data_IF_872480045026
#
_entry.id   IF_872480045026
#
_cell.length_a   1.000
_cell.length_b   1.000
_cell.length_c   1.000
_cell.angle_alpha   90.00
_cell.angle_beta   90.00
_cell.angle_gamma   90.00
#
_symmetry.space_group_name_H-M   'P 1'
#
loop_
_entity.id
_entity.type
_entity.pdbx_description
1 polymer ?
#
# COMPACT_ATOMS: atom_id res chain seq x y z
N UNK A 1 -4.98 -25.49 26.22
CA UNK A 1 -4.20 -25.72 24.97
C UNK A 1 -4.68 -26.86 24.55
N UNK A 2 -5.08 -26.70 23.35
CA UNK A 2 -5.41 -27.83 22.35
C UNK A 2 -4.78 -28.48 21.25
N UNK A 3 -3.60 -27.69 21.10
CA UNK A 3 -2.65 -28.11 20.36
C UNK A 3 -1.39 -26.87 20.75
N UNK A 4 -0.50 -28.15 21.23
CA UNK A 4 1.41 -27.33 20.66
C UNK A 4 2.17 -27.87 20.14
N UNK A 5 2.78 -26.71 19.29
CA UNK A 5 3.32 -26.94 18.63
C UNK A 5 4.94 -26.36 18.22
N UNK A 6 6.07 -27.05 17.85
CA UNK A 6 7.24 -26.78 18.34
C UNK A 6 7.92 -25.54 17.34
N UNK A 7 8.40 -23.82 18.01
CA UNK A 7 8.67 -23.26 17.16
C UNK A 7 9.81 -23.63 15.96
N UNK A 8 10.45 -24.45 16.01
CA UNK A 8 11.39 -24.68 14.83
C UNK A 8 10.45 -25.10 13.84
N UNK A 9 8.99 -25.90 13.82
CA UNK A 9 8.18 -26.04 13.04
C UNK A 9 7.58 -24.86 12.15
N UNK A 10 7.22 -23.91 13.13
CA UNK A 10 6.39 -23.07 12.57
C UNK A 10 7.71 -22.18 11.82
N UNK A 11 9.19 -21.80 12.62
CA UNK A 11 9.43 -21.07 11.56
C UNK A 11 9.69 -21.90 10.60
N UNK A 12 9.53 -23.23 10.34
CA UNK A 12 10.12 -24.19 8.82
C UNK A 12 8.75 -23.50 8.19
N UNK A 13 7.75 -23.33 8.65
CA UNK A 13 6.45 -23.13 7.58
C UNK A 13 6.15 -21.56 7.28
N UNK A 14 6.35 -20.42 7.87
CA UNK A 14 6.99 -19.35 8.00
C UNK A 14 7.71 -19.28 6.81
N UNK A 15 9.33 -19.58 6.95
CA UNK A 15 9.93 -19.74 5.67
C UNK A 15 9.74 -20.47 4.19
N UNK A 16 8.90 -21.57 4.17
CA UNK A 16 8.44 -21.86 3.17
C UNK A 16 7.27 -21.22 1.90
N UNK A 17 6.40 -20.58 3.25
CA UNK A 17 5.83 -19.31 3.07
C UNK A 17 6.72 -18.04 2.19
N UNK A 18 7.71 -17.72 2.57
CA UNK A 18 8.21 -16.99 2.10
C UNK A 18 8.89 -17.48 -0.19
N UNK A 19 8.77 -18.65 0.15
CA UNK A 19 8.88 -19.20 -1.14
C UNK A 19 7.95 -19.86 -2.02
N UNK A 20 6.54 -20.29 -1.56
CA UNK A 20 5.12 -20.40 -2.00
C UNK A 20 4.08 -19.89 -2.03
N UNK A 21 2.61 -19.96 -2.11
CA UNK A 21 1.77 -19.13 -2.17
C UNK A 21 1.63 -20.11 -0.75
N UNK A 22 0.85 -18.57 0.61
CA UNK A 22 1.12 -19.37 1.85
C UNK A 22 -0.39 -20.60 1.37
N UNK A 23 -0.33 -21.54 1.73
CA UNK A 23 -1.76 -22.33 2.10
C UNK A 23 -1.65 -23.53 3.50
N UNK A 24 -2.24 -23.05 4.34
CA UNK A 24 -2.43 -23.71 5.42
C UNK A 24 -3.08 -24.52 5.09
N UNK A 25 -4.08 -24.83 4.50
CA UNK A 25 -4.87 -26.24 4.11
C UNK A 25 -3.65 -27.59 3.62
N UNK A 26 -2.98 -27.01 2.77
CA UNK A 26 -1.65 -27.98 2.22
C UNK A 26 -1.20 -28.46 3.01
N UNK A 27 -0.35 -27.32 4.14
CA UNK A 27 0.29 -28.00 5.47
C UNK A 27 -0.32 -28.51 6.54
N UNK A 28 -1.21 -28.49 6.68
CA UNK A 28 -1.92 -29.28 7.83
C UNK A 28 -2.42 -30.38 7.33
N UNK A 29 -2.88 -30.56 6.13
CA UNK A 29 -2.96 -32.49 5.53
C UNK A 29 -2.20 -32.92 5.45
N UNK A 30 -0.68 -32.29 4.75
CA UNK A 30 0.84 -33.03 5.23
C UNK A 30 0.80 -33.29 5.99
N UNK A 31 0.57 -32.88 7.37
CA UNK A 31 1.38 -33.03 8.85
C UNK A 31 0.45 -34.19 9.16
N UNK A 32 -0.91 -34.09 8.91
CA UNK A 32 -1.95 -34.85 9.50
C UNK A 32 -1.46 -36.57 8.64
N UNK A 33 -1.03 -36.17 7.42
CA UNK A 33 -0.46 -37.77 6.26
C UNK A 33 0.43 -38.63 7.46
N UNK A 34 1.57 -37.16 7.76
CA UNK A 34 3.10 -37.88 8.34
C UNK A 34 2.50 -38.15 9.72
N UNK A 35 1.98 -37.64 10.59
CA UNK A 35 1.57 -38.44 11.47
C UNK A 35 1.03 -39.60 11.71
N UNK A 36 -0.11 -39.63 10.93
CA UNK A 36 -1.05 -40.86 10.64
C UNK A 36 0.14 -42.52 10.02
N UNK A 37 0.91 -42.08 9.19
CA UNK A 37 1.80 -42.94 8.56
C UNK A 37 2.67 -43.22 10.42
N UNK A 38 2.60 -42.57 10.97
CA UNK A 38 3.77 -43.12 12.30
C UNK A 38 2.47 -43.56 13.24
N UNK A 39 0.98 -43.76 13.17
CA UNK A 39 0.43 -44.64 13.85
C UNK A 39 -0.12 -43.43 15.01
N UNK A 40 0.15 -42.17 14.56
CA UNK A 40 -0.69 -40.93 15.59
C UNK A 40 -1.81 -40.79 14.72
N UNK A 41 -2.94 -40.99 14.93
CA UNK A 41 -4.35 -40.42 14.24
C UNK A 41 -5.26 -39.79 15.50
N UNK A 42 -5.48 -38.43 14.67
CA UNK A 42 -6.28 -37.54 15.08
C UNK A 42 -7.68 -37.33 14.79
N UNK A 43 -8.65 -37.44 15.89
CA UNK A 43 -9.84 -37.26 15.47
C UNK A 43 -10.37 -36.46 15.50
N UNK A 44 -11.56 -36.12 14.22
CA UNK A 44 -12.10 -35.25 13.98
C UNK A 44 -12.14 -34.75 12.33
N UNK A 45 -12.90 -33.98 12.21
CA UNK A 45 -12.76 -33.35 10.33
C UNK A 45 -12.04 -32.52 10.96
N UNK A 46 -10.96 -32.17 9.96
CA UNK A 46 -10.32 -31.18 10.11
C UNK A 46 -9.42 -30.55 11.15
N UNK A 47 -8.39 -31.74 12.02
CA UNK A 47 -8.23 -31.88 12.99
C UNK A 47 -6.92 -30.69 13.79
N UNK A 48 -5.93 -30.50 12.01
CA UNK A 48 -4.74 -29.70 12.59
C UNK A 48 -5.22 -28.24 11.76
N UNK A 49 -5.89 -27.97 10.71
CA UNK A 49 -5.62 -26.47 10.40
C UNK A 49 -6.24 -25.66 10.91
N UNK A 50 -7.48 -25.50 11.58
CA UNK A 50 -7.62 -23.80 12.22
C UNK A 50 -7.07 -23.81 13.38
N UNK A 51 -6.26 -25.09 14.27
CA UNK A 51 -5.31 -24.82 15.54
C UNK A 51 -4.19 -24.68 15.04
N UNK A 52 -3.40 -24.96 14.33
CA UNK A 52 -2.12 -25.49 13.69
C UNK A 52 -2.11 -23.68 12.84
N UNK A 53 -3.06 -23.14 11.88
CA UNK A 53 -2.87 -21.51 11.57
C UNK A 53 -2.92 -20.65 12.58
N UNK A 54 -3.91 -21.03 13.31
CA UNK A 54 -3.43 -20.04 14.72
C UNK A 54 -2.43 -19.90 15.26
N UNK A 55 -1.64 -21.07 15.64
CA UNK A 55 -0.66 -21.39 16.12
C UNK A 55 0.70 -20.13 15.57
N UNK A 56 0.84 -20.72 13.96
CA UNK A 56 1.63 -19.95 13.28
C UNK A 56 1.31 -18.91 13.01
N UNK A 57 -0.19 -17.88 12.79
CA UNK A 57 -0.49 -17.03 13.15
C UNK A 57 0.28 -16.12 14.24
N UNK A 58 -0.21 -16.54 15.64
CA UNK A 58 0.36 -16.25 16.79
C UNK A 58 2.00 -15.85 16.35
N UNK A 59 2.44 -16.63 16.12
CA UNK A 59 4.28 -17.17 16.05
C UNK A 59 4.68 -16.09 15.29
N UNK A 60 4.05 -16.15 13.94
CA UNK A 60 4.41 -14.88 12.92
C UNK A 60 3.98 -13.35 13.89
N UNK A 61 3.40 -13.30 14.20
CA UNK A 61 2.72 -11.98 15.21
C UNK A 61 4.06 -12.00 16.25
N UNK A 62 3.91 -12.45 16.98
CA UNK A 62 5.25 -12.70 18.09
C UNK A 62 6.64 -12.10 17.53
N UNK A 63 7.08 -12.88 15.48
CA UNK A 63 8.13 -12.66 15.12
C UNK A 63 8.40 -11.15 14.65
N UNK A 64 6.85 -10.45 14.40
CA UNK A 64 6.93 -9.13 14.20
C UNK A 64 7.03 -8.45 15.39
N UNK A 65 6.40 -8.35 16.42
CA UNK A 65 6.76 -7.47 17.36
C UNK A 65 7.91 -7.40 18.03
N UNK A 66 8.50 -8.89 18.18
CA UNK A 66 9.75 -8.99 18.68
C UNK A 66 10.79 -8.58 17.82
N UNK A 67 10.71 -8.12 16.28
CA UNK A 67 11.29 -7.42 15.39
C UNK A 67 11.26 -5.65 15.37
N UNK A 68 10.06 -5.36 15.72
CA UNK A 68 9.95 -3.75 16.00
C UNK A 68 10.22 -3.62 17.29
N UNK A 69 10.17 -4.00 17.95
CA UNK A 69 10.91 -3.81 19.60
C UNK A 69 12.46 -3.64 19.90
N UNK A 70 12.89 -4.73 18.90
CA UNK A 70 14.69 -4.51 18.69
C UNK A 70 14.73 -3.44 17.70
N UNK A 71 13.65 -2.91 16.88
CA UNK A 71 14.24 -1.31 15.76
C UNK A 71 14.05 -0.75 16.90
N UNK A 72 12.95 -0.70 17.32
CA UNK A 72 12.95 0.67 18.18
C UNK A 72 13.90 1.16 19.07
N UNK A 73 14.86 -0.07 20.03
CA UNK A 73 15.61 0.03 20.71
C UNK A 73 17.33 0.77 20.06
N UNK A 74 17.11 -0.03 18.78
CA UNK A 74 18.32 0.79 17.55
C UNK A 74 18.14 1.89 17.47
N UNK A 75 16.62 2.69 17.11
CA UNK A 75 16.40 3.49 16.97
C UNK A 75 16.59 5.17 17.70
N UNK A 76 16.58 4.35 19.26
CA UNK A 76 16.67 5.38 20.47
C UNK A 76 17.72 5.18 20.35
N UNK A 77 19.01 4.03 20.44
CA UNK A 77 19.94 4.51 20.24
C UNK A 77 20.81 5.08 19.14
N UNK A 78 20.52 5.06 18.55
CA UNK A 78 20.62 5.92 17.10
C UNK A 78 20.40 7.68 17.25
N UNK A 79 19.35 7.75 17.87
CA UNK A 79 19.25 9.31 18.70
C UNK A 79 20.55 9.74 19.65
N UNK A 80 20.03 9.05 20.58
CA UNK A 80 21.20 9.61 21.63
C UNK A 80 22.78 9.79 20.99
N UNK A 81 23.23 8.60 20.57
CA UNK A 81 24.54 9.03 19.42
C UNK A 81 24.52 9.83 18.56
N UNK A 82 23.64 10.64 17.71
CA UNK A 82 23.56 12.06 17.14
C UNK A 82 22.91 13.45 17.97
N UNK A 83 22.88 13.19 19.64
CA UNK A 83 22.90 14.34 20.24
C UNK A 83 24.10 14.51 20.58
N UNK A 84 25.01 13.12 20.90
CA UNK A 84 25.96 13.03 21.86
C UNK A 84 27.15 14.18 20.49
N UNK A 85 27.20 13.50 19.05
CA UNK A 85 27.50 13.83 18.07
C UNK A 85 27.46 15.79 17.61
N UNK A 86 26.24 16.02 18.18
CA UNK A 86 25.97 17.14 18.06
C UNK A 86 25.99 18.15 19.19
N UNK A 87 26.28 17.87 20.66
CA UNK A 87 27.05 18.53 21.42
C UNK A 87 28.32 19.24 21.41
N UNK A 88 29.54 18.16 20.69
CA UNK A 88 30.46 18.37 20.18
C UNK A 88 30.68 19.63 19.52
N UNK A 89 29.35 20.09 18.53
CA UNK A 89 29.88 21.18 17.60
C UNK A 89 28.67 21.79 18.05
N UNK A 90 28.27 23.02 18.61
CA UNK A 90 27.70 23.96 19.60
C UNK A 90 28.37 24.78 18.59
N UNK A 91 27.21 25.51 17.31
CA UNK A 91 26.72 26.85 17.40
C UNK A 91 25.06 26.94 17.85
N UNK A 92 25.30 28.15 18.15
CA UNK A 92 23.80 28.81 19.08
C UNK A 92 22.72 28.84 17.92
N UNK A 93 21.61 28.22 17.80
CA UNK A 93 20.68 28.32 17.01
C UNK A 93 19.22 28.71 18.20
N UNK A 94 19.03 29.40 17.36
CA UNK A 94 17.03 29.90 18.48
C UNK A 94 16.42 28.83 18.49
N UNK A 95 15.15 29.05 19.28
CA UNK A 95 14.66 28.30 19.65
C UNK A 95 12.90 28.74 18.31
N UNK A 96 12.58 27.81 18.04
CA UNK A 96 11.50 27.77 16.78
C UNK A 96 10.25 27.28 17.47
N UNK A 97 9.27 28.78 17.69
CA UNK A 97 7.68 28.50 17.94
C UNK A 97 7.13 27.40 17.24
N UNK A 98 5.92 26.82 17.94
CA UNK A 98 5.23 25.90 17.93
C UNK A 98 4.40 26.23 16.33
N UNK A 99 5.04 25.13 15.87
CA UNK A 99 4.13 25.00 13.80
C UNK A 99 5.32 23.63 13.24
N UNK A 100 4.78 22.94 13.05
CA UNK A 100 5.20 21.70 12.40
C UNK A 100 6.80 22.51 11.16
N UNK A 101 8.10 21.80 12.33
CA UNK A 101 9.19 21.91 11.59
C UNK A 101 9.58 21.36 10.24
N UNK A 102 9.63 21.84 8.97
CA UNK A 102 10.00 21.69 7.52
C UNK A 102 11.03 20.60 8.00
N UNK A 103 10.70 19.51 7.43
CA UNK A 103 11.81 17.88 7.01
C UNK A 103 13.13 18.99 6.41
N UNK A 104 14.46 18.71 7.20
CA UNK A 104 15.61 19.37 6.49
C UNK A 104 15.86 17.90 5.90
N UNK A 105 15.28 16.91 5.46
CA UNK A 105 15.54 15.19 4.90
C UNK A 105 14.26 14.74 4.96
N UNK A 106 13.87 13.87 3.93
CA UNK A 106 13.10 12.59 4.26
C UNK A 106 12.89 11.94 6.04
N UNK A 107 11.78 11.78 5.62
CA UNK A 107 11.68 11.04 7.19
C UNK A 107 11.96 9.81 7.20
N UNK A 108 11.98 9.37 8.70
CA UNK A 108 12.52 8.00 9.13
C UNK A 108 11.91 6.87 8.30
N UNK A 109 10.59 6.81 8.16
CA UNK A 109 9.94 6.02 7.44
C UNK A 109 10.39 5.77 6.07
N UNK A 110 10.37 6.84 5.13
CA UNK A 110 10.98 6.89 3.76
C UNK A 110 12.37 6.14 3.80
N UNK A 111 13.65 6.43 4.78
CA UNK A 111 15.04 6.43 5.31
C UNK A 111 15.05 4.90 5.23
N UNK A 112 14.40 3.98 6.56
CA UNK A 112 13.72 2.89 6.87
C UNK A 112 13.62 2.02 5.59
N UNK A 113 12.72 2.40 4.65
CA UNK A 113 12.38 1.77 3.37
C UNK A 113 13.40 1.82 2.02
N UNK A 114 14.22 2.36 2.01
CA UNK A 114 15.30 2.71 0.86
C UNK A 114 16.23 3.39 1.62
N UNK A 115 16.64 3.09 2.16
CA UNK A 115 18.25 4.16 2.17
C UNK A 115 19.07 4.57 1.40
N UNK A 116 19.12 3.87 0.00
CA UNK A 116 20.12 4.46 -1.17
C UNK A 116 18.97 5.62 -1.79
N UNK A 117 17.82 5.61 -2.29
CA UNK A 117 16.75 6.81 -2.49
C UNK A 117 16.51 8.24 -1.43
N UNK A 118 16.66 7.97 -0.09
CA UNK A 118 15.96 8.51 1.21
C UNK A 118 17.15 8.83 1.99
N UNK A 119 18.13 7.99 2.05
CA UNK A 119 19.29 8.06 3.45
C UNK A 119 20.59 9.32 3.09
N UNK A 120 19.99 9.79 1.68
CA UNK A 120 20.91 10.74 1.47
C UNK A 120 21.04 12.53 2.07
N UNK A 121 22.37 12.80 2.37
CA UNK A 121 22.51 14.37 2.62
C UNK A 121 21.34 15.21 1.70
N UNK A 122 20.50 16.03 2.67
CA UNK A 122 19.79 16.80 1.26
C UNK A 122 21.05 18.09 1.61
N UNK A 123 21.36 18.55 0.65
CA UNK A 123 22.05 19.68 0.08
C UNK A 123 21.54 20.51 -1.28
N UNK A 124 21.85 21.92 -1.25
CA UNK A 124 21.41 22.47 -2.63
C UNK A 124 21.56 21.94 -3.50
N UNK A 125 22.96 20.90 -3.47
CA UNK A 125 23.39 20.56 -4.51
C UNK A 125 23.14 18.63 -4.71
N UNK A 126 23.02 18.62 -3.86
CA UNK A 126 22.12 17.16 -4.36
C UNK A 126 20.34 17.00 -4.12
N UNK A 127 20.55 16.63 -5.72
CA UNK A 127 19.07 16.50 -5.72
C UNK A 127 18.48 15.35 -5.71
N UNK A 128 17.21 15.33 -4.81
CA UNK A 128 16.45 13.94 -4.27
C UNK A 128 16.56 13.12 -5.61
N UNK A 129 16.97 11.99 -5.40
CA UNK A 129 17.17 11.14 -7.01
C UNK A 129 16.41 10.19 -6.57
N UNK A 130 15.06 10.81 -5.99
CA UNK A 130 14.34 9.47 -5.68
C UNK A 130 13.10 9.37 -6.53
N UNK A 131 12.44 8.25 -7.84
CA UNK A 131 12.17 8.10 -8.74
C UNK A 131 10.87 7.14 -7.41
N UNK A 132 9.75 7.68 -7.74
CA UNK A 132 8.42 6.88 -7.23
C UNK A 132 7.76 6.25 -8.28
N UNK A 133 7.00 5.40 -8.66
CA UNK A 133 6.48 4.40 -9.54
C UNK A 133 4.57 4.34 -9.04
N UNK A 134 3.83 4.27 -9.18
CA UNK A 134 2.71 3.85 -9.18
C UNK A 134 1.98 3.06 -9.66
N UNK A 135 1.43 2.06 -9.32
CA UNK A 135 0.84 0.94 -10.00
C UNK A 135 -0.58 0.26 -9.86
N UNK A 136 -0.95 -0.64 -10.03
CA UNK A 136 -2.43 -1.00 -9.69
C UNK A 136 -2.49 -2.35 -10.34
N UNK A 137 -2.96 -3.89 -9.25
CA UNK A 137 -3.07 -4.69 -9.61
C UNK A 137 -4.18 -5.64 -8.75
N UNK A 138 -5.18 -6.11 -9.89
CA UNK A 138 -6.41 -6.47 -9.39
C UNK A 138 -6.09 -8.18 -8.88
N UNK A 139 -5.05 -8.49 -9.12
CA UNK A 139 -5.45 -10.16 -8.89
C UNK A 139 -5.54 -10.86 -7.18
N UNK A 140 -4.95 -9.52 -6.01
CA UNK A 140 -5.55 -9.43 -5.19
C UNK A 140 -6.96 -9.12 -4.36
N UNK A 141 -7.62 -9.98 -3.96
CA UNK A 141 -9.21 -9.38 -4.01
C UNK A 141 -9.43 -10.35 -2.56
N UNK A 142 -10.60 -9.33 -1.78
CA UNK A 142 -10.85 -9.78 -0.37
C UNK A 142 -12.37 -10.01 -0.02
N UNK A 143 -12.58 -11.21 -0.01
CA UNK A 143 -14.16 -11.53 0.09
C UNK A 143 -15.36 -10.93 1.36
N UNK A 144 -15.99 -10.39 1.14
CA UNK A 144 -17.14 -9.69 2.12
C UNK A 144 -17.38 -11.02 3.39
N UNK A 145 -17.64 -11.47 2.71
CA UNK A 145 -17.79 -13.04 3.74
C UNK A 145 -16.83 -13.46 4.90
N UNK A 146 -15.60 -13.52 4.45
CA UNK A 146 -14.80 -13.46 5.58
C UNK A 146 -15.55 -12.66 7.10
N UNK A 147 -15.82 -13.69 8.20
CA UNK A 147 -15.84 -13.10 9.44
C UNK A 147 -14.67 -12.16 9.89
N UNK A 148 -15.00 -10.68 10.09
CA UNK A 148 -13.81 -9.95 10.50
C UNK A 148 -13.19 -10.49 12.05
N UNK A 149 -12.32 -10.98 11.40
CA UNK A 149 -10.65 -11.60 12.69
C UNK A 149 -11.09 -10.00 13.21
N UNK A 150 -10.49 -10.17 14.32
CA UNK A 150 -10.11 -8.76 15.01
C UNK A 150 -9.02 -8.10 14.24
N UNK A 151 -8.94 -6.96 13.94
CA UNK A 151 -8.06 -6.24 13.17
C UNK A 151 -6.58 -6.51 13.21
N UNK A 152 -5.84 -7.63 13.01
CA UNK A 152 -4.28 -7.19 12.79
C UNK A 152 -3.57 -6.97 12.09
N UNK A 153 -3.03 -5.39 13.02
CA UNK A 153 -2.13 -4.57 12.28
C UNK A 153 -0.89 -5.30 12.49
N UNK A 154 0.19 -5.02 11.29
CA UNK A 154 1.66 -5.10 11.27
C UNK A 154 2.01 -3.79 11.82
N UNK A 155 2.90 -4.12 12.98
CA UNK A 155 3.69 -2.58 13.51
C UNK A 155 4.44 -1.70 12.48
N UNK A 156 4.64 -2.43 11.34
CA UNK A 156 5.64 -1.49 10.18
C UNK A 156 4.51 -1.82 9.28
N UNK A 157 3.23 -1.60 9.29
CA UNK A 157 2.32 -2.02 7.99
C UNK A 157 2.43 -1.00 6.57
N UNK A 158 2.61 -1.15 5.72
CA UNK A 158 2.82 -0.12 4.42
C UNK A 158 1.44 0.33 3.93
N UNK A 159 0.48 -0.51 4.67
CA UNK A 159 -0.65 -0.31 4.17
C UNK A 159 -1.50 1.27 4.63
N UNK A 160 -2.05 2.43 3.65
CA UNK A 160 -2.81 3.64 4.09
C UNK A 160 -3.69 3.21 4.72
N UNK A 161 -4.18 3.52 5.96
CA UNK A 161 -5.70 3.26 6.36
C UNK A 161 -6.71 4.19 5.50
N UNK A 162 -7.91 3.46 5.88
CA UNK A 162 -8.94 3.32 4.89
C UNK A 162 -9.48 4.90 4.64
N UNK A 163 -9.44 5.35 6.20
CA UNK A 163 -9.77 6.58 6.59
C UNK A 163 -9.42 7.91 6.00
N UNK A 164 -7.28 7.58 5.62
CA UNK A 164 -7.21 8.77 5.42
C UNK A 164 -7.72 8.71 3.22
N UNK A 165 -7.84 7.42 3.11
CA UNK A 165 -7.87 7.23 1.40
C UNK A 165 -9.73 7.81 1.44
N UNK A 166 -10.25 7.58 2.15
CA UNK A 166 -11.53 8.40 1.96
C UNK A 166 -11.57 10.17 2.47
N UNK A 167 -11.05 10.78 2.78
CA UNK A 167 -10.55 12.04 2.79
C UNK A 167 -10.46 12.67 1.20
N UNK A 168 -9.23 11.64 0.39
CA UNK A 168 -8.66 12.15 -0.99
C UNK A 168 -10.02 11.74 -1.70
N UNK A 169 -10.89 10.84 -1.40
CA UNK A 169 -12.32 10.80 -1.95
C UNK A 169 -13.68 11.21 -1.97
N UNK A 170 -13.60 11.95 -0.86
CA UNK A 170 -14.43 13.09 -0.37
C UNK A 170 -13.79 14.29 -1.25
N UNK A 171 -12.47 14.90 -1.36
CA UNK A 171 -11.98 15.38 -1.87
C UNK A 171 -12.40 15.83 -3.54
N UNK A 172 -11.62 14.46 -3.77
CA UNK A 172 -11.79 14.55 -5.20
C UNK A 172 -13.16 14.71 -6.08
N UNK A 173 -14.37 14.25 -5.29
CA UNK A 173 -15.52 14.09 -5.36
C UNK A 173 -16.46 15.58 -5.40
N UNK A 174 -15.75 16.49 -4.46
CA UNK A 174 -16.15 18.03 -4.55
C UNK A 174 -15.70 18.90 -5.81
N UNK A 175 -14.32 18.57 -5.79
CA UNK A 175 -13.47 19.18 -6.73
C UNK A 175 -14.20 18.96 -8.15
N UNK A 176 -14.30 18.01 -8.43
CA UNK A 176 -14.81 17.67 -9.94
C UNK A 176 -16.12 17.82 -10.07
N UNK A 177 -16.33 18.98 -11.13
CA UNK A 177 -17.26 18.86 -11.80
C UNK A 177 -18.17 17.88 -11.85
N UNK A 178 -19.49 18.05 -11.62
CA UNK A 178 -20.68 17.31 -11.41
C UNK A 178 -20.19 16.94 -13.54
N UNK A 179 -20.41 15.89 -13.53
CA UNK A 179 -20.80 14.99 -14.96
C UNK A 179 -22.17 15.41 -14.89
N UNK A 180 -22.55 16.29 -15.56
CA UNK A 180 -24.33 16.54 -16.30
C UNK A 180 -23.88 15.65 -17.42
N UNK A 181 -24.88 14.26 -16.87
CA UNK A 181 -25.30 13.21 -17.68
C UNK A 181 -25.63 13.93 -19.14
N UNK A 182 -24.73 14.21 -19.93
CA UNK A 182 -25.09 14.17 -21.36
C UNK A 182 -26.20 13.49 -22.01
N UNK A 183 -27.58 13.57 -21.60
CA UNK A 183 -29.10 13.27 -21.92
C UNK A 183 -27.97 12.29 -23.71
N UNK A 184 -27.35 11.41 -23.73
CA UNK A 184 -26.97 10.28 -24.87
C UNK A 184 -28.04 10.19 -26.52
N UNK A 185 -29.32 11.00 -26.09
CA UNK A 185 -30.55 10.92 -26.82
C UNK A 185 -30.54 12.05 -27.54
N UNK A 186 -29.97 13.03 -27.87
CA UNK A 186 -30.59 14.06 -28.70
C UNK A 186 -29.16 14.99 -29.80
N UNK A 187 -28.37 13.72 -29.82
CA UNK A 187 -27.46 14.39 -30.67
C UNK A 187 -27.98 13.66 -32.31
N UNK A 188 -28.65 14.04 -32.45
CA UNK A 188 -29.43 13.64 -34.23
C UNK A 188 -28.02 14.03 -35.28
N UNK A 189 -28.40 12.65 -35.98
CA UNK A 189 -26.93 12.71 -37.00
C UNK A 189 -26.97 13.60 -38.32
N UNK A 190 -26.83 14.83 -38.30
CA UNK A 190 -26.98 16.24 -39.12
C UNK A 190 -26.01 16.59 -39.28
N UNK A 191 -24.50 16.98 -38.79
CA UNK A 191 -23.75 17.91 -39.08
C UNK A 191 -22.27 17.46 -38.17
N UNK A 192 -21.59 16.36 -38.66
CA UNK A 192 -20.22 15.87 -37.91
C UNK A 192 -19.31 17.10 -38.04
N UNK A 193 -19.39 17.68 -36.98
CA UNK A 193 -18.89 18.92 -36.83
C UNK A 193 -17.19 18.87 -36.78
N UNK A 194 -15.77 19.31 -36.85
CA UNK A 194 -14.74 19.23 -36.17
C UNK A 194 -14.47 20.27 -35.24
N UNK A 195 -14.03 20.00 -34.30
CA UNK A 195 -13.15 20.81 -33.43
C UNK A 195 -11.67 20.37 -33.26
N UNK A 196 -11.39 21.78 -33.14
CA UNK A 196 -9.96 22.36 -32.51
C UNK A 196 -9.21 22.89 -34.33
N UNK A 197 -7.58 22.91 -34.16
CA UNK A 197 -7.01 22.79 -35.40
C UNK A 197 -6.88 21.09 -36.37
N UNK A 198 -7.37 20.05 -35.61
CA UNK A 198 -7.67 18.43 -36.27
C UNK A 198 -8.83 18.55 -37.45
N UNK A 199 -8.21 18.18 -38.45
CA UNK A 199 -9.72 18.31 -39.52
C UNK A 199 -10.39 16.54 -39.39
N UNK A 200 -10.42 16.30 -38.01
CA UNK A 200 -10.87 14.73 -37.60
C UNK A 200 -12.35 15.38 -37.36
N UNK A 201 -13.13 14.38 -38.00
CA UNK A 201 -14.99 14.53 -37.61
C UNK A 201 -14.92 13.82 -36.24
N UNK A 202 -15.71 14.43 -35.65
CA UNK A 202 -16.16 14.24 -34.53
C UNK A 202 -16.57 12.96 -34.20
N UNK A 203 -17.29 12.17 -35.01
CA UNK A 203 -17.70 11.15 -34.69
C UNK A 203 -16.52 9.94 -34.88
N UNK A 204 -15.11 10.10 -35.37
CA UNK A 204 -14.13 9.61 -35.51
C UNK A 204 -13.05 9.75 -34.35
N UNK A 205 -13.29 11.32 -33.35
CA UNK A 205 -12.87 11.01 -32.34
C UNK A 205 -13.75 10.14 -31.46
N UNK A 206 -14.53 10.15 -31.18
CA UNK A 206 -15.90 9.63 -30.29
C UNK A 206 -15.55 8.34 -30.44
N UNK A 207 -15.88 7.91 -31.73
CA UNK A 207 -15.44 5.94 -32.27
C UNK A 207 -14.13 5.95 -31.41
N UNK A 208 -13.31 6.58 -31.36
CA UNK A 208 -11.79 6.30 -31.32
C UNK A 208 -11.97 6.35 -29.32
N UNK A 209 -12.34 7.48 -28.80
CA UNK A 209 -12.33 7.34 -27.46
C UNK A 209 -13.08 6.05 -26.80
N UNK A 210 -14.34 5.64 -27.48
CA UNK A 210 -14.89 4.75 -27.01
C UNK A 210 -14.51 3.33 -27.39
N UNK A 211 -13.65 3.43 -28.63
CA UNK A 211 -12.55 2.18 -28.54
C UNK A 211 -11.39 1.92 -28.24
N UNK A 212 -10.97 3.12 -27.13
CA UNK A 212 -10.29 3.07 -26.07
C UNK A 212 -9.94 2.14 -24.87
N UNK A 213 -10.20 1.36 -24.90
CA UNK A 213 -10.33 0.08 -23.69
C UNK A 213 -9.72 0.62 -22.28
N UNK A 214 -9.04 1.39 -22.27
CA UNK A 214 -7.64 1.55 -21.27
C UNK A 214 -8.35 2.47 -20.09
N UNK A 215 -9.80 3.29 -20.48
CA UNK A 215 -10.18 4.02 -19.34
C UNK A 215 -11.66 3.56 -19.57
N UNK A 216 -12.36 2.51 -19.92
CA UNK A 216 -13.60 1.98 -20.21
C UNK A 216 -14.30 1.68 -18.64
N UNK A 217 -14.45 3.05 -17.76
CA UNK A 217 -15.15 3.01 -16.56
C UNK A 217 -16.48 2.35 -16.49
N UNK A 218 -17.01 1.94 -17.79
CA UNK A 218 -18.27 0.52 -17.14
C UNK A 218 -18.01 -0.70 -17.50
N UNK A 219 -16.50 -0.79 -17.59
CA UNK A 219 -16.47 -2.32 -17.46
C UNK A 219 -15.50 -2.43 -15.92
N UNK A 220 -16.37 -3.21 -15.08
CA UNK A 220 -16.02 -3.40 -13.85
C UNK A 220 -14.92 -4.58 -14.00
N UNK A 221 -13.66 -4.87 -13.91
CA UNK A 221 -12.71 -5.54 -13.53
C UNK A 221 -12.18 -6.36 -12.48
N UNK A 222 -13.42 -5.85 -11.72
CA UNK A 222 -13.66 -6.65 -9.93
C UNK A 222 -15.21 -6.09 -9.96
N UNK A 223 -15.61 -6.98 -9.46
CA UNK A 223 -17.30 -6.96 -9.09
C UNK A 223 -16.96 -6.69 -7.16
N UNK A 224 -17.39 -5.59 -7.07
CA UNK A 224 -17.63 -4.98 -5.30
C UNK A 224 -18.75 -6.07 -5.05
N UNK A 225 -19.45 -6.81 -5.50
CA UNK A 225 -20.84 -7.59 -5.09
C UNK A 225 -19.95 -8.66 -4.23
N UNK A 226 -19.21 -8.95 -4.44
CA UNK A 226 -18.73 -10.53 -3.64
C UNK A 226 -17.18 -9.75 -2.99
N UNK A 227 -16.48 -8.79 -3.44
CA UNK A 227 -15.04 -8.47 -2.55
C UNK A 227 -15.00 -7.59 -1.85
N UNK A 228 -14.52 -6.97 -0.60
CA UNK A 228 -14.21 -5.88 0.15
C UNK A 228 -12.85 -5.07 -0.45
N UNK A 229 -12.41 -5.46 -1.02
CA UNK A 229 -10.91 -5.02 -1.85
C UNK A 229 -10.99 -5.71 -3.65
N UNK A 230 -11.18 -4.85 -3.95
CA UNK A 230 -11.02 -5.25 -5.53
C UNK A 230 -9.94 -5.42 -6.45
N UNK A 231 -8.92 -5.00 -5.72
CA UNK A 231 -7.28 -4.63 -5.98
C UNK A 231 -6.58 -4.04 -4.71
N UNK A 232 -5.23 -4.04 -5.11
CA UNK A 232 -4.27 -3.06 -4.81
C UNK A 232 -3.46 -1.87 -5.75
N UNK A 233 -3.53 -0.95 -5.04
CA UNK A 233 -2.38 0.58 -5.48
C UNK A 233 -1.37 0.61 -4.84
N UNK A 234 -0.39 0.23 -5.54
CA UNK A 234 1.20 0.72 -4.74
C UNK A 234 2.00 1.87 -5.36
N UNK A 235 2.62 2.06 -4.21
CA UNK A 235 3.62 3.66 -4.41
C UNK A 235 5.18 2.82 -4.44
N UNK A 236 6.04 2.10 -5.61
CA UNK A 236 7.17 1.57 -5.01
C UNK A 236 8.00 2.41 -5.64
N UNK A 237 9.54 2.68 -4.82
CA UNK A 237 10.69 3.24 -5.69
C UNK A 237 10.90 2.38 -6.66
N UNK A 238 12.61 3.12 -7.54
CA UNK A 238 13.39 2.40 -8.14
C UNK A 238 13.77 1.03 -7.82
N UNK A 239 14.09 1.05 -6.59
CA UNK A 239 14.97 -0.07 -6.15
C UNK A 239 13.57 -1.32 -5.96
N UNK A 240 12.38 -1.39 -6.13
CA UNK A 240 11.73 -2.25 -5.81
C UNK A 240 11.11 -2.20 -4.40
N UNK A 241 11.26 -1.41 -3.56
CA UNK A 241 11.02 -1.28 -2.15
C UNK A 241 9.90 -0.58 -2.26
N UNK A 242 8.54 -1.19 -1.79
CA UNK A 242 7.43 -0.85 -1.84
C UNK A 242 7.73 0.35 -0.43
N UNK A 243 6.76 1.77 -0.59
CA UNK A 243 6.90 2.36 0.35
C UNK A 243 5.11 2.30 0.82
N UNK A 244 4.31 2.31 0.40
CA UNK A 244 2.51 2.45 0.62
C UNK A 244 1.77 1.33 -0.21
N UNK A 245 0.98 1.08 0.22
CA UNK A 245 -0.10 0.34 -0.20
C UNK A 245 -1.65 1.06 -0.08
N UNK A 246 -2.43 0.54 -1.38
CA UNK A 246 -4.11 1.05 -0.62
C UNK A 246 -4.76 0.23 -1.17
N UNK A 247 -5.63 -0.40 0.02
CA UNK A 247 -6.72 -1.35 -0.39
C UNK A 247 -8.00 -0.57 -1.26
N UNK A 248 -8.11 -0.69 -2.77
CA UNK A 248 -8.66 -0.88 -3.78
C UNK A 248 -10.31 -0.78 -3.27
N UNK A 249 -11.05 -0.06 -2.79
CA UNK A 249 -12.81 -0.65 -2.45
C UNK A 249 -13.32 -0.11 -3.69
N UNK A 250 -13.24 0.80 -4.14
CA UNK A 250 -14.27 1.09 -5.44
C UNK A 250 -14.08 0.08 -6.89
N UNK A 251 -14.91 0.41 -7.90
CA UNK A 251 -14.31 -0.42 -9.04
C UNK A 251 -13.10 0.45 -10.25
N UNK A 252 -12.63 -0.07 -10.30
CA UNK A 252 -11.58 0.92 -11.30
C UNK A 252 -10.25 1.45 -11.05
N UNK A 253 -9.83 2.02 -11.89
CA UNK A 253 -8.53 2.91 -11.26
C UNK A 253 -8.78 4.64 -10.68
N UNK A 254 -9.50 4.61 -9.39
CA UNK A 254 -9.96 6.38 -9.47
C UNK A 254 -8.86 6.72 -8.95
N UNK A 255 -8.90 7.84 -9.32
CA UNK A 255 -7.59 9.25 -8.98
C UNK A 255 -7.40 9.03 -7.61
N UNK A 256 -8.45 9.09 -6.66
CA UNK A 256 -8.26 9.76 -4.83
C UNK A 256 -7.12 8.20 -4.74
N UNK A 257 -7.33 7.12 -4.81
CA UNK A 257 -5.82 6.40 -4.37
C UNK A 257 -4.69 6.80 -4.73
N UNK A 258 -4.13 7.59 -6.18
CA UNK A 258 -2.89 8.25 -6.56
C UNK A 258 -2.75 9.23 -5.66
N UNK A 259 -3.67 10.10 -5.49
CA UNK A 259 -3.65 11.67 -4.57
C UNK A 259 -3.06 10.59 -3.38
N UNK A 260 -3.46 9.75 -2.94
CA UNK A 260 -3.67 9.74 -1.51
C UNK A 260 -1.85 9.16 -1.48
N UNK A 261 -1.61 8.25 -2.21
CA UNK A 261 0.14 7.79 -2.26
C UNK A 261 0.89 9.28 -2.45
N UNK A 262 0.55 10.00 -3.56
CA UNK A 262 1.32 11.09 -3.70
C UNK A 262 1.72 11.98 -2.76
N UNK A 263 0.38 12.50 -2.17
CA UNK A 263 0.31 13.47 -0.86
C UNK A 263 0.92 12.67 0.12
N UNK A 264 1.00 11.56 0.73
CA UNK A 264 1.73 11.11 1.73
C UNK A 264 3.24 11.12 1.10
N UNK A 265 3.82 10.77 0.02
CA UNK A 265 5.10 11.08 -0.25
C UNK A 265 5.45 12.55 0.06
N UNK A 266 4.76 13.56 -0.45
CA UNK A 266 4.86 14.85 -0.16
C UNK A 266 5.16 15.41 1.13
N UNK A 267 4.48 14.99 1.92
CA UNK A 267 4.56 14.75 3.58
C UNK A 267 5.79 13.67 4.39
N UNK A 268 6.13 13.28 3.75
CA UNK A 268 7.37 12.20 4.61
C UNK A 268 8.68 13.48 3.45
N UNK A 269 8.63 14.08 2.59
CA UNK A 269 9.77 14.42 1.89
C UNK A 269 10.02 16.10 2.45
N UNK A 270 11.32 16.68 2.75
CA UNK A 270 11.65 18.06 2.49
C UNK A 270 10.67 19.05 2.01
N UNK A 271 10.71 19.84 2.63
CA UNK A 271 10.05 20.78 1.80
C UNK A 271 10.94 21.84 0.47
N UNK A 272 11.45 21.07 -0.26
CA UNK A 272 12.10 20.97 -1.26
C UNK A 272 10.87 21.79 -2.28
N UNK A 273 10.65 22.91 -2.18
CA UNK A 273 10.14 23.82 -3.51
C UNK A 273 9.51 25.08 -3.23
N UNK A 274 10.68 26.30 -3.13
CA UNK A 274 10.22 28.08 -3.76
C UNK A 274 10.01 27.86 -5.06
N UNK A 275 8.52 27.22 -5.41
CA UNK A 275 8.23 26.69 -6.77
C UNK A 275 7.01 26.74 -7.37
N UNK A 276 5.88 26.31 -6.35
CA UNK A 276 4.95 26.17 -7.02
C UNK A 276 3.67 27.31 -6.92
N UNK A 277 4.12 28.44 -6.79
CA UNK A 277 3.51 29.96 -7.22
C UNK A 277 3.77 30.40 -8.47
N UNK A 278 4.05 29.56 -9.60
CA UNK A 278 3.85 29.87 -11.16
C UNK A 278 3.41 28.80 -11.86
N UNK A 279 2.56 28.30 -11.32
CA UNK A 279 1.26 27.23 -12.39
C UNK A 279 -0.02 28.37 -12.35
#
# INVERSE_FOLDING_TARGET
PSLAVELQVLNLVTSLFLRISPNHTAVSSTLEAFLEDRGYVMKGEDPLRRRFSNALQWYNTLQDRASHFIDELIDVAREERLREDQEEHEVPMETPAEGSTPLLRPSEYLRARCPICFGGKSGPSNQLNAFACIDAVFMQKNNKHASRDPLREHPKTVFIPESEVKLWEDYVAEVRPSQESKDEHSRSARNDHYEGSLRVPNSVLDACEDSFTAADGTRQKASTQFFDSTGLMGMLCRHDRVLWLVNMTSPGERQHYVFTLVERLFNHLPSMVHGWDSL
#
